data_IF_134707826389
#
_entry.id   IF_134707826389
#
_cell.length_a   1.000
_cell.length_b   1.000
_cell.length_c   1.000
_cell.angle_alpha   90.00
_cell.angle_beta   90.00
_cell.angle_gamma   90.00
#
_symmetry.space_group_name_H-M   'P 1'
#
loop_
_entity.id
_entity.type
_entity.pdbx_description
1 polymer ?
#
# COMPACT_ATOMS: atom_id res chain seq x y z
N UNK A 1 -4.79 12.91 5.01
CA UNK A 1 -3.75 13.36 5.75
C UNK A 1 -3.95 12.52 6.59
N UNK A 2 -4.52 12.12 7.51
CA UNK A 2 -4.22 11.00 8.65
C UNK A 2 -4.51 9.67 7.98
N UNK A 3 -5.11 9.59 7.03
CA UNK A 3 -5.32 8.03 6.65
C UNK A 3 -4.56 7.46 5.87
N UNK A 4 -3.53 8.87 4.98
CA UNK A 4 -2.58 8.40 4.22
C UNK A 4 -1.29 8.16 5.32
N UNK A 5 -1.02 9.28 6.38
CA UNK A 5 -0.27 8.90 7.41
C UNK A 5 -0.46 7.43 7.71
N UNK A 6 -1.45 6.94 8.21
CA UNK A 6 -1.76 5.63 8.71
C UNK A 6 -1.73 4.23 7.39
N UNK A 7 -1.87 4.72 6.67
CA UNK A 7 -1.19 4.02 5.74
C UNK A 7 0.37 3.64 4.95
N UNK A 8 0.78 4.87 5.20
CA UNK A 8 2.26 4.62 4.93
C UNK A 8 3.14 4.24 6.40
N UNK A 9 2.44 4.14 7.27
CA UNK A 9 3.12 3.91 8.57
C UNK A 9 3.20 1.97 8.59
N UNK A 10 2.08 1.57 8.11
CA UNK A 10 1.72 -0.03 8.24
C UNK A 10 2.38 -0.39 6.33
N UNK A 11 2.27 0.22 5.77
CA UNK A 11 2.95 -0.09 4.21
C UNK A 11 4.16 0.24 3.92
N UNK A 12 4.54 0.90 4.75
CA UNK A 12 6.03 1.71 4.46
C UNK A 12 7.24 0.43 4.90
N UNK A 13 7.34 -0.11 6.25
CA UNK A 13 7.97 -1.26 6.65
C UNK A 13 7.80 -2.85 5.39
N UNK A 14 6.53 -3.08 4.65
CA UNK A 14 6.47 -4.11 3.97
C UNK A 14 7.60 -4.20 2.97
N UNK A 15 7.64 -3.19 2.48
CA UNK A 15 8.83 -2.73 0.78
C UNK A 15 10.26 -3.44 1.96
N UNK A 16 10.38 -2.99 2.95
CA UNK A 16 11.95 -3.35 3.87
C UNK A 16 12.16 -5.05 3.86
N UNK A 17 10.74 -5.57 4.43
CA UNK A 17 10.69 -6.43 4.49
C UNK A 17 10.67 -8.00 3.25
N UNK A 18 10.52 -7.29 2.12
CA UNK A 18 10.71 -8.48 0.91
C UNK A 18 11.77 -9.13 0.97
N UNK A 19 13.37 -8.69 1.28
CA UNK A 19 14.23 -9.49 1.17
C UNK A 19 14.26 -10.64 2.57
N UNK A 20 13.58 -10.00 3.42
CA UNK A 20 13.43 -11.04 4.82
C UNK A 20 13.21 -11.73 5.09
N UNK A 21 11.42 -11.55 3.83
CA UNK A 21 10.80 -12.22 3.93
C UNK A 21 10.95 -13.74 3.05
N UNK A 22 11.83 -13.44 2.33
CA UNK A 22 12.43 -14.20 1.47
C UNK A 22 13.65 -14.90 1.75
N UNK A 23 14.41 -14.31 2.36
CA UNK A 23 15.82 -15.19 3.43
C UNK A 23 15.59 -15.88 4.49
N UNK A 24 14.60 -15.34 5.43
CA UNK A 24 14.04 -15.74 6.89
C UNK A 24 12.86 -17.16 7.01
N UNK A 25 11.69 -16.47 5.95
CA UNK A 25 10.88 -17.02 6.12
C UNK A 25 10.37 -18.25 5.12
N UNK A 26 10.96 -17.92 4.21
CA UNK A 26 11.24 -18.73 2.72
C UNK A 26 12.34 -19.47 2.44
N UNK A 27 13.36 -19.34 3.30
CA UNK A 27 14.61 -19.59 3.23
C UNK A 27 15.23 -20.02 2.10
N UNK A 28 15.50 -18.95 1.30
CA UNK A 28 15.18 -18.45 -0.37
C UNK A 28 16.42 -17.50 -0.64
N UNK A 29 17.66 -18.22 -1.44
CA UNK A 29 18.88 -16.98 -1.83
C UNK A 29 18.41 -15.56 -1.59
N UNK A 30 19.30 -14.42 -1.60
CA UNK A 30 18.83 -12.87 -1.43
C UNK A 30 18.33 -12.24 -3.28
N UNK A 31 18.50 -13.66 -4.13
CA UNK A 31 18.31 -13.46 -5.87
C UNK A 31 16.52 -13.28 -5.62
N UNK A 32 15.89 -14.34 -4.65
CA UNK A 32 14.59 -14.39 -4.88
C UNK A 32 13.99 -13.05 -4.30
N UNK A 33 14.85 -12.52 -3.46
CA UNK A 33 14.08 -11.10 -2.52
C UNK A 33 13.89 -9.89 -3.69
N UNK A 34 15.46 -9.90 -4.22
CA UNK A 34 15.13 -9.20 -5.83
C UNK A 34 14.28 -9.50 -6.90
N UNK A 35 14.03 -10.42 -6.99
CA UNK A 35 12.75 -11.02 -7.67
C UNK A 35 11.62 -10.65 -7.16
N UNK A 36 11.17 -10.37 -6.05
CA UNK A 36 10.13 -10.27 -5.17
C UNK A 36 9.78 -8.60 -5.38
N UNK A 37 10.96 -8.28 -5.59
CA UNK A 37 10.72 -6.32 -6.08
C UNK A 37 10.81 -6.01 -7.06
N UNK A 38 11.00 -7.03 -8.38
CA UNK A 38 11.28 -6.45 -9.36
C UNK A 38 9.37 -6.95 -9.82
N UNK A 39 8.83 -7.86 -9.21
CA UNK A 39 7.19 -8.06 -9.45
C UNK A 39 6.85 -7.24 -8.94
N UNK A 40 6.95 -6.34 -7.81
CA UNK A 40 6.43 -4.99 -6.99
C UNK A 40 6.36 -4.36 -8.59
N UNK A 41 7.43 -4.18 -8.77
CA UNK A 41 8.13 -2.71 -10.14
C UNK A 41 6.80 -3.07 -11.44
N UNK A 42 6.90 -4.46 -11.67
CA UNK A 42 6.03 -4.57 -12.74
C UNK A 42 4.83 -4.56 -12.57
N UNK A 43 4.28 -5.28 -11.61
CA UNK A 43 2.94 -4.45 -11.24
C UNK A 43 2.55 -2.87 -10.86
N UNK A 44 3.49 -1.95 -10.59
CA UNK A 44 3.56 -0.48 -10.37
C UNK A 44 3.43 0.11 -11.91
N UNK A 45 4.01 -0.86 -13.16
CA UNK A 45 4.13 -0.42 -14.33
C UNK A 45 3.08 -0.77 -15.12
N UNK A 46 2.49 -2.13 -14.98
CA UNK A 46 1.43 -2.71 -15.64
C UNK A 46 0.06 -1.89 -15.41
N UNK A 47 0.20 -1.12 -13.94
CA UNK A 47 -1.27 -0.73 -13.52
C UNK A 47 -1.23 0.66 -14.15
N UNK A 48 0.35 1.26 -14.18
CA UNK A 48 0.27 2.86 -14.82
C UNK A 48 0.18 2.62 -16.51
N UNK A 49 0.38 1.65 -16.87
CA UNK A 49 0.08 1.43 -18.42
C UNK A 49 -1.59 1.65 -18.51
N UNK A 50 -2.49 0.81 -17.86
CA UNK A 50 -3.90 0.74 -17.68
C UNK A 50 -4.31 1.90 -17.15
N UNK A 51 -3.83 2.65 -16.68
CA UNK A 51 -4.20 3.66 -16.40
C UNK A 51 -4.16 4.81 -17.12
N UNK A 52 -3.23 4.72 -17.74
CA UNK A 52 -2.70 5.58 -19.33
C UNK A 52 -4.07 5.59 -20.19
N UNK A 53 -4.60 4.26 -20.52
CA UNK A 53 -5.88 3.99 -21.06
C UNK A 53 -7.36 4.58 -20.76
N UNK A 54 -7.55 4.24 -19.63
CA UNK A 54 -8.50 4.88 -18.81
C UNK A 54 -9.01 6.15 -18.25
N UNK A 55 -8.87 6.99 -18.83
CA UNK A 55 -8.64 8.31 -18.12
C UNK A 55 -9.98 8.51 -17.25
N UNK A 56 -10.73 8.22 -17.35
CA UNK A 56 -12.30 8.37 -16.21
C UNK A 56 -12.15 7.92 -14.92
N UNK A 57 -11.42 6.82 -15.02
CA UNK A 57 -10.75 6.23 -13.46
C UNK A 57 -10.40 6.97 -12.69
N UNK A 58 -8.98 7.30 -13.42
CA UNK A 58 -7.78 8.35 -12.51
C UNK A 58 -8.83 9.54 -11.58
N UNK A 59 -9.99 10.14 -12.36
CA UNK A 59 -10.74 11.11 -11.42
C UNK A 59 -11.65 10.65 -10.34
N UNK A 60 -11.94 9.41 -9.93
CA UNK A 60 -13.05 8.74 -9.05
C UNK A 60 -12.04 8.54 -8.04
N UNK A 61 -12.22 8.86 -6.78
CA UNK A 61 -11.71 8.88 -5.54
C UNK A 61 -12.24 7.50 -5.01
N UNK A 62 -13.45 6.99 -5.61
CA UNK A 62 -13.81 5.69 -5.21
C UNK A 62 -13.04 4.42 -5.56
N UNK A 63 -12.07 4.87 -6.67
CA UNK A 63 -11.39 3.85 -7.29
C UNK A 63 -9.65 3.88 -6.06
N UNK A 64 -9.60 5.22 -5.56
CA UNK A 64 -8.16 5.40 -4.81
C UNK A 64 -8.72 4.01 -3.47
N UNK A 65 -9.93 3.93 -3.16
CA UNK A 65 -10.46 3.65 -2.04
C UNK A 65 -9.94 2.04 -2.22
N UNK A 66 -10.72 1.25 -3.59
CA UNK A 66 -10.54 0.22 -3.73
C UNK A 66 -9.11 -0.21 -4.18
N UNK A 67 -7.86 1.04 -4.51
CA UNK A 67 -6.28 0.36 -4.63
C UNK A 67 -6.07 0.29 -2.66
N UNK A 68 -6.30 0.82 -1.76
CA UNK A 68 -6.40 0.88 -0.57
C UNK A 68 -6.75 -0.70 -0.12
N UNK A 69 -7.51 -0.68 -0.27
CA UNK A 69 -8.49 -2.53 -0.05
C UNK A 69 -7.85 -3.33 -0.69
N UNK A 70 -7.37 -2.88 -2.04
CA UNK A 70 -6.15 -3.85 -2.45
C UNK A 70 -4.64 -4.39 -2.13
N UNK A 71 -4.53 -3.46 -1.52
CA UNK A 71 -2.92 -3.15 -1.05
C UNK A 71 -3.10 -3.87 0.36
N UNK A 72 -4.09 -3.79 1.07
CA UNK A 72 -4.40 -4.58 2.56
C UNK A 72 -4.57 -6.01 2.30
N UNK A 73 -5.52 -6.21 1.38
CA UNK A 73 -5.51 -7.46 0.98
C UNK A 73 -4.05 -8.50 0.54
N UNK A 74 -3.40 -8.22 -0.49
CA UNK A 74 -2.23 -8.05 -0.78
C UNK A 74 -1.51 -8.49 0.16
N UNK A 75 -1.13 -7.33 0.56
CA UNK A 75 -0.30 -7.69 2.17
C UNK A 75 -0.94 -8.95 3.02
N UNK A 76 -1.74 -8.40 3.48
CA UNK A 76 -2.55 -10.38 4.27
C UNK A 76 -2.40 -11.38 4.11
N UNK A 77 -2.68 -11.53 2.18
CA UNK A 77 -2.29 -12.93 1.94
C UNK A 77 -0.68 -13.09 1.40
N UNK A 78 -0.03 -11.97 1.32
CA UNK A 78 1.69 -12.23 1.46
C UNK A 78 1.80 -13.06 3.28
N UNK A 79 0.85 -12.37 4.17
CA UNK A 79 0.94 -12.84 5.42
C UNK A 79 0.34 -14.34 5.73
N UNK A 80 0.05 -14.90 5.31
CA UNK A 80 -1.14 -16.17 5.30
C UNK A 80 -0.06 -17.39 4.59
N UNK A 81 1.10 -17.40 3.59
CA UNK A 81 1.31 -18.13 2.90
C UNK A 81 2.53 -19.15 3.36
N UNK A 82 2.10 -20.52 2.98
CA UNK A 82 2.68 -21.65 3.94
C UNK A 82 4.75 -21.06 3.10
N UNK A 83 5.21 -21.79 4.66
CA UNK A 83 6.79 -21.31 3.91
C UNK A 83 7.63 -23.06 3.26
N UNK A 84 6.80 -22.48 1.73
CA UNK A 84 7.51 -23.46 0.90
C UNK A 84 8.14 -22.73 -0.55
N UNK A 85 8.58 -23.24 -1.35
CA UNK A 85 9.35 -23.06 -2.94
C UNK A 85 7.49 -22.23 -3.38
N UNK A 86 6.22 -23.22 -3.22
CA UNK A 86 5.38 -22.71 -4.17
C UNK A 86 4.75 -21.63 -3.41
N UNK A 87 4.72 -21.41 -2.23
CA UNK A 87 4.30 -19.90 -0.90
C UNK A 87 5.05 -18.92 -1.88
N UNK A 88 6.73 -18.99 -2.23
CA UNK A 88 6.86 -17.95 -2.56
C UNK A 88 6.39 -17.39 -4.03
N UNK A 89 6.12 -18.27 -4.92
CA UNK A 89 5.40 -17.72 -6.25
C UNK A 89 4.36 -16.79 -5.93
N UNK A 90 3.18 -17.12 -5.18
CA UNK A 90 2.29 -16.91 -4.50
C UNK A 90 2.36 -15.63 -4.08
N UNK A 91 3.68 -15.57 -3.35
CA UNK A 91 4.24 -14.04 -2.58
C UNK A 91 4.67 -12.99 -3.69
N UNK A 92 5.19 -13.57 -4.60
CA UNK A 92 6.04 -12.72 -5.93
C UNK A 92 4.23 -12.23 -6.39
N UNK A 93 3.78 -12.64 -6.74
CA UNK A 93 2.30 -11.94 -7.34
C UNK A 93 1.59 -11.28 -6.63
N UNK A 94 1.70 -12.02 -4.92
CA UNK A 94 1.20 -10.71 -3.64
C UNK A 94 1.69 -9.55 -4.02
N UNK A 95 3.32 -9.46 -4.46
CA UNK A 95 3.94 -8.07 -4.68
C UNK A 95 3.62 -7.30 -5.57
N UNK A 96 3.35 -8.10 -6.76
CA UNK A 96 2.92 -7.25 -7.68
C UNK A 96 1.65 -6.71 -7.77
N UNK A 97 0.60 -7.41 -6.80
CA UNK A 97 -0.70 -7.15 -6.98
C UNK A 97 -0.49 -5.93 -5.78
N UNK A 98 0.53 -5.66 -4.72
CA UNK A 98 0.77 -4.69 -4.08
C UNK A 98 1.04 -3.52 -4.43
N UNK A 99 2.09 -3.31 -5.58
CA UNK A 99 2.51 -2.75 -6.60
C UNK A 99 1.70 -1.89 -7.49
N UNK A 100 0.53 -2.69 -8.13
CA UNK A 100 -0.55 -2.20 -8.73
C UNK A 100 -1.37 -1.60 -8.44
N UNK A 101 -1.96 -1.66 -6.59
CA UNK A 101 -3.03 -1.79 -5.85
C UNK A 101 -2.64 -0.24 -5.52
N UNK A 102 -1.08 -0.34 -5.22
CA UNK A 102 -0.71 1.36 -4.79
C UNK A 102 -0.98 2.30 -5.99
N UNK A 103 -0.21 1.81 -6.94
CA UNK A 103 -0.31 2.77 -7.91
C UNK A 103 -2.17 3.49 -8.38
N UNK A 104 -2.71 2.12 -7.93
CA UNK A 104 -4.81 2.59 -8.16
C UNK A 104 -5.23 3.43 -7.18
N UNK A 105 -4.48 3.08 -5.79
CA UNK A 105 -4.66 4.42 -4.89
C UNK A 105 -4.02 5.46 -4.85
N UNK A 106 -2.68 5.77 -5.07
CA UNK A 106 -2.15 6.86 -5.48
C UNK A 106 -2.69 7.76 -6.12
N UNK A 107 -2.18 7.43 -7.70
CA UNK A 107 -2.91 8.08 -8.56
C UNK A 107 -4.21 8.94 -9.07
N UNK A 108 -5.62 8.27 -8.05
CA UNK A 108 -6.48 9.01 -8.49
C UNK A 108 -6.49 9.87 -7.25
N UNK A 109 -5.76 9.77 -5.96
CA UNK A 109 -5.63 10.52 -4.63
C UNK A 109 -4.85 11.79 -4.99
N UNK A 110 -3.62 11.61 -5.96
CA UNK A 110 -3.46 12.74 -6.30
C UNK A 110 -3.76 13.61 -7.24
N UNK A 111 -4.56 13.29 -8.29
CA UNK A 111 -5.72 13.93 -8.99
C UNK A 111 -6.94 14.61 -7.86
N UNK A 112 -6.92 13.85 -7.04
CA UNK A 112 -7.62 14.88 -6.26
C UNK A 112 -7.23 15.94 -5.78
N UNK A 113 -6.45 16.05 -4.77
CA UNK A 113 -5.84 16.92 -4.36
C UNK A 113 -5.55 17.95 -4.90
N UNK A 114 -5.07 17.88 -6.63
CA UNK A 114 -5.08 18.46 -7.55
C UNK A 114 -5.87 19.32 -8.10
N UNK A 115 -7.40 18.39 -7.43
CA UNK A 115 -8.21 19.59 -8.38
C UNK A 115 -8.92 20.15 -7.07
N UNK A 116 -8.73 20.10 -5.91
CA UNK A 116 -9.53 20.59 -4.56
C UNK A 116 -8.22 21.50 -3.82
N UNK A 117 -7.19 21.47 -4.24
CA UNK A 117 -6.36 22.96 -3.88
C UNK A 117 -5.82 23.85 -4.84
N UNK A 118 -5.79 24.99 -4.41
CA UNK A 118 -5.41 26.11 -5.61
C UNK A 118 -4.46 26.06 -5.90
N UNK A 119 -3.88 26.52 -7.14
CA UNK A 119 -2.50 26.21 -7.73
C UNK A 119 -1.37 26.92 -6.87
N UNK A 120 -1.76 28.23 -6.53
CA UNK A 120 -0.62 28.46 -5.05
C UNK A 120 -0.12 27.90 -4.20
N UNK A 121 -1.13 27.20 -3.59
CA UNK A 121 -1.26 26.17 -2.49
C UNK A 121 -0.82 24.98 -2.84
N UNK A 122 -0.53 24.74 -3.47
CA UNK A 122 -0.27 22.87 -4.45
C UNK A 122 0.96 22.55 -3.87
N UNK A 123 2.36 22.96 -3.76
CA UNK A 123 3.23 23.02 -3.19
C UNK A 123 3.27 23.14 -1.67
N UNK A 124 2.86 23.44 -0.99
CA UNK A 124 2.45 23.15 0.66
C UNK A 124 1.93 22.02 0.86
N UNK A 125 0.54 21.54 0.16
CA UNK A 125 0.16 20.51 0.42
C UNK A 125 0.87 19.35 0.11
N UNK A 126 1.34 18.97 -1.00
CA UNK A 126 2.44 18.11 -1.25
C UNK A 126 3.79 17.97 -0.69
N UNK A 127 4.29 18.96 0.04
CA UNK A 127 4.91 19.08 0.82
C UNK A 127 4.77 18.69 2.01
N UNK A 128 3.28 19.04 2.54
CA UNK A 128 3.23 18.00 4.00
C UNK A 128 2.95 16.63 3.95
N UNK A 129 2.22 16.50 2.49
CA UNK A 129 2.32 14.98 2.58
C UNK A 129 3.92 13.99 2.09
N UNK A 130 4.34 14.55 1.62
CA UNK A 130 5.79 14.16 1.76
C UNK A 130 6.33 13.83 3.29
N UNK A 131 6.16 14.91 3.49
CA UNK A 131 7.10 15.40 5.03
C UNK A 131 6.43 13.92 5.87
N UNK A 132 5.01 14.28 6.35
CA UNK A 132 4.28 13.13 6.95
C UNK A 132 4.49 11.27 6.45
N UNK A 133 4.80 11.62 4.97
CA UNK A 133 5.87 10.17 4.63
C UNK A 133 6.58 9.66 4.54
N UNK A 134 7.85 10.66 5.01
CA UNK A 134 8.79 10.62 4.63
C UNK A 134 9.12 10.33 6.87
N UNK A 135 8.65 10.85 7.61
CA UNK A 135 8.54 10.41 9.15
C UNK A 135 7.81 8.91 9.16
N UNK A 136 7.35 8.67 8.82
CA UNK A 136 6.22 8.15 9.31
C UNK A 136 6.61 6.45 8.99
N UNK A 137 7.30 6.29 7.55
CA UNK A 137 8.06 5.20 7.66
C UNK A 137 9.19 4.75 7.95
N UNK A 138 9.88 5.35 8.71
CA UNK A 138 10.97 5.12 9.95
C UNK A 138 10.32 4.91 11.25
N UNK A 139 9.31 5.52 11.51
CA UNK A 139 8.38 5.03 12.50
C UNK A 139 7.87 3.48 12.70
N UNK A 140 7.04 3.66 11.76
CA UNK A 140 6.56 2.45 11.21
C UNK A 140 8.11 1.24 11.23
N UNK A 141 8.89 1.01 10.54
CA UNK A 141 9.81 0.37 11.08
C UNK A 141 10.72 0.33 12.18
N UNK A 142 10.45 1.00 13.09
CA UNK A 142 11.04 0.89 14.44
C UNK A 142 10.39 0.22 15.59
N UNK A 143 8.86 0.07 15.01
CA UNK A 143 8.08 -0.63 15.44
C UNK A 143 7.38 -1.97 15.25
N UNK A 144 7.66 -2.17 13.47
CA UNK A 144 7.59 -3.21 12.82
C UNK A 144 8.53 -4.21 13.47
N UNK A 145 10.01 -3.54 13.58
CA UNK A 145 11.35 -4.60 13.64
C UNK A 145 10.72 -5.47 14.75
N UNK A 146 10.75 -4.96 16.15
CA UNK A 146 10.44 -6.32 17.36
C UNK A 146 9.26 -6.88 17.17
N UNK A 147 8.10 -6.55 16.25
CA UNK A 147 6.92 -7.69 15.93
C UNK A 147 7.32 -8.91 15.16
N UNK A 148 8.89 -8.45 14.03
CA UNK A 148 9.08 -9.21 12.88
C UNK A 148 10.34 -10.04 13.72
N UNK A 149 10.86 -9.29 14.31
CA UNK A 149 12.14 -10.04 15.25
C UNK A 149 11.61 -11.39 16.35
N UNK A 150 9.97 -11.00 16.97
CA UNK A 150 9.43 -12.26 17.95
C UNK A 150 8.51 -13.08 17.47
N UNK A 151 7.70 -12.51 16.59
CA UNK A 151 6.72 -13.30 15.85
C UNK A 151 6.84 -13.76 15.01
N UNK A 152 7.79 -13.08 13.55
CA UNK A 152 8.31 -13.22 12.67
C UNK A 152 7.61 -12.32 11.49
N UNK A 153 8.13 -12.14 10.34
CA UNK A 153 7.93 -11.15 9.56
C UNK A 153 6.31 -11.55 8.47
N UNK A 154 5.81 -12.73 8.50
CA UNK A 154 4.98 -12.66 8.05
C UNK A 154 4.11 -12.32 8.88
N UNK A 155 3.97 -12.17 9.83
CA UNK A 155 2.83 -11.76 11.31
C UNK A 155 2.38 -10.32 10.87
N UNK A 156 3.82 -9.39 10.67
CA UNK A 156 3.77 -8.26 10.29
C UNK A 156 2.77 -7.92 8.71
N UNK A 157 3.10 -8.71 7.79
CA UNK A 157 2.43 -8.73 6.85
C UNK A 157 0.88 -8.39 6.58
N UNK A 158 0.59 -9.83 7.65
CA UNK A 158 -1.12 -9.96 7.93
C UNK A 158 -1.27 -8.63 8.68
N UNK A 159 -0.81 -8.69 9.60
CA UNK A 159 -1.24 -7.44 10.80
C UNK A 159 -1.80 -6.21 9.94
N UNK A 160 -0.49 -5.71 9.07
CA UNK A 160 -0.59 -4.47 7.74
C UNK A 160 -1.30 -4.57 7.15
N UNK A 161 -2.00 -6.03 6.79
CA UNK A 161 -3.02 -5.92 5.72
C UNK A 161 -4.22 -6.06 6.25
N UNK A 162 -4.33 -6.45 7.57
CA UNK A 162 -6.14 -6.09 7.94
C UNK A 162 -6.16 -4.59 8.44
N UNK A 163 -4.92 -4.00 9.11
CA UNK A 163 -5.11 -2.60 9.22
C UNK A 163 -5.25 -1.69 7.99
N UNK A 164 -5.18 -2.01 7.06
CA UNK A 164 -4.90 -1.63 5.64
C UNK A 164 -6.38 -1.12 5.44
N UNK A 165 -6.81 -2.51 5.16
CA UNK A 165 -8.33 -3.36 5.01
C UNK A 165 -9.46 -2.23 5.82
N UNK A 166 -8.93 -2.07 7.34
CA UNK A 166 -9.98 -1.84 8.43
C UNK A 166 -9.96 -0.25 7.79
N UNK A 167 -8.44 0.36 7.30
CA UNK A 167 -8.78 1.63 7.12
C UNK A 167 -9.48 2.13 5.85
N UNK A 168 -9.42 1.18 4.97
CA UNK A 168 -10.18 1.38 3.27
C UNK A 168 -11.59 1.50 3.86
N UNK A 169 -12.14 0.52 4.59
CA UNK A 169 -13.08 0.71 4.75
C UNK A 169 -13.49 1.70 6.02
N UNK A 170 -13.57 1.95 6.97
CA UNK A 170 -13.73 3.07 7.67
C UNK A 170 -13.22 4.62 6.71
N UNK A 171 -12.41 4.69 5.98
CA UNK A 171 -12.69 5.93 5.39
C UNK A 171 -13.68 6.08 4.31
N UNK A 172 -13.59 4.89 3.35
CA UNK A 172 -15.23 4.76 2.68
C UNK A 172 -16.67 4.80 3.29
N UNK A 173 -16.68 4.62 4.52
CA UNK A 173 -17.52 4.83 5.62
C UNK A 173 -17.81 6.46 5.73
N UNK A 174 -17.01 6.88 5.99
CA UNK A 174 -16.57 8.22 6.28
C UNK A 174 -17.07 9.11 5.27
N UNK A 175 -16.28 8.08 4.02
CA UNK A 175 -17.47 9.45 2.64
C UNK A 175 -18.43 9.30 2.82
N UNK A 176 -18.45 8.50 2.20
CA UNK A 176 -20.56 7.88 1.96
C UNK A 176 -21.08 8.80 2.84
N UNK A 177 -20.91 8.75 4.38
CA UNK A 177 -22.09 9.48 5.51
C UNK A 177 -21.73 10.65 5.35
N UNK A 178 -20.64 11.37 4.48
CA UNK A 178 -20.47 12.83 4.10
C UNK A 178 -21.64 13.31 3.03
N UNK A 179 -21.22 12.24 2.07
CA UNK A 179 -22.33 12.87 1.40
C UNK A 179 -23.38 12.38 1.04
N UNK A 180 -24.17 11.66 1.89
CA UNK A 180 -25.74 11.19 2.49
C UNK A 180 -25.78 12.62 3.11
N UNK A 181 -24.88 13.80 4.20
CA UNK A 181 -25.17 14.51 4.49
C UNK A 181 -25.70 15.81 3.92
N UNK A 182 -25.06 16.02 2.84
CA UNK A 182 -25.00 17.27 1.98
C UNK A 182 -26.09 17.03 0.76
N UNK A 183 -26.91 16.29 0.90
CA UNK A 183 -28.11 16.01 0.01
C UNK A 183 -29.55 15.76 0.50
N UNK A 184 -29.29 16.11 2.07
CA UNK A 184 -30.61 16.35 3.11
C UNK A 184 -29.90 18.09 3.51
#
# INVERSE_FOLDING_TARGET
>A
VLAQALCMFFYGPLSSFYPLMTSDYFNLPALYGGAAELSFAAGMILSSLLFSSVWKVRRNIGVSYAGLFGMGFGAALCGVLPPCYGGWFVFALGCALLGAAGNVHLVPLTAYIQKSVAPEKMGRAFSVLTLISSVTMPVGLLISRPIAETAGVAVWFLLSGIAIMALAAGVFLLDSWKERRKKV
#
